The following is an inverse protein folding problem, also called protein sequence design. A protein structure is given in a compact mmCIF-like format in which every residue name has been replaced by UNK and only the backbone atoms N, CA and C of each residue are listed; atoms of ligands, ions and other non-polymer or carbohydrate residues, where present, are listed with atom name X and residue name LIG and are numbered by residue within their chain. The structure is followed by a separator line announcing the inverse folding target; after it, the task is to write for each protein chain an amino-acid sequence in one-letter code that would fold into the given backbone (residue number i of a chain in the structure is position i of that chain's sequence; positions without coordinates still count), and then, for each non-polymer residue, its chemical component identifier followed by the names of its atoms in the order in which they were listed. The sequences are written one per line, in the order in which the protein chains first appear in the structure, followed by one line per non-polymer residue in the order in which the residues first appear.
data_IF_571516431645
#
_entry.id   IF_571516431645
#
_cell.length_a   1.000
_cell.length_b   1.000
_cell.length_c   1.000
_cell.angle_alpha   90.00
_cell.angle_beta   90.00
_cell.angle_gamma   90.00
#
_symmetry.space_group_name_H-M   'P 1'
#
loop_
_entity.id
_entity.type
_entity.pdbx_description
1 polymer ?
#
# COMPACT_ATOMS: atom_id res chain seq x y z
N UNK A 1 0.63 8.49 10.00
CA UNK A 1 1.81 7.22 10.65
C UNK A 1 2.53 6.51 9.14
N UNK A 2 1.76 7.03 8.09
CA UNK A 2 2.45 5.86 6.23
C UNK A 2 3.11 7.16 6.07
N UNK A 3 3.23 8.96 6.34
CA UNK A 3 4.09 9.87 5.91
C UNK A 3 5.85 9.43 5.82
N UNK A 4 6.24 8.97 6.68
CA UNK A 4 7.15 8.43 7.06
C UNK A 4 8.12 7.35 5.79
N UNK A 5 6.81 6.32 5.87
CA UNK A 5 7.38 5.43 4.51
C UNK A 5 7.18 6.10 3.55
N UNK A 6 6.34 7.03 2.98
CA UNK A 6 6.57 7.73 1.60
C UNK A 6 7.95 8.42 1.51
N UNK A 7 8.16 9.27 2.71
CA UNK A 7 9.33 10.30 2.94
C UNK A 7 10.27 9.14 2.63
N UNK A 8 10.96 8.05 3.33
CA UNK A 8 11.66 7.15 2.93
C UNK A 8 11.96 6.36 1.83
N UNK A 9 11.21 6.58 0.79
CA UNK A 9 10.89 5.60 -0.37
C UNK A 9 11.26 6.63 -0.84
N UNK A 10 10.99 8.38 -0.76
CA UNK A 10 11.43 8.95 -1.79
C UNK A 10 12.50 9.81 -1.32
N UNK A 11 13.27 8.96 -1.06
CA UNK A 11 14.82 9.74 0.03
C UNK A 11 15.80 8.54 -0.56
N UNK A 12 15.29 7.02 -0.83
CA UNK A 12 16.72 6.24 -1.09
C UNK A 12 17.21 6.69 -2.56
N UNK A 13 18.42 6.71 -2.54
CA UNK A 13 19.15 7.03 -3.81
C UNK A 13 18.73 5.58 -4.82
N UNK A 14 18.54 6.29 -5.88
CA UNK A 14 18.49 5.04 -6.98
C UNK A 14 20.28 5.41 -7.42
N UNK A 15 20.72 3.94 -7.08
CA UNK A 15 22.10 3.64 -7.79
C UNK A 15 21.37 3.12 -9.18
N UNK A 16 21.96 3.59 -9.99
CA UNK A 16 21.72 3.48 -11.43
C UNK A 16 22.54 2.20 -11.65
N UNK A 17 22.32 1.39 -11.31
CA UNK A 17 22.29 -0.15 -12.15
C UNK A 17 21.94 -0.61 -13.76
N UNK A 18 22.56 -0.59 -15.13
CA UNK A 18 22.44 -0.93 -16.03
C UNK A 18 21.02 -2.02 -16.09
N UNK A 19 20.00 -1.63 -16.68
CA UNK A 19 19.03 -2.36 -16.66
C UNK A 19 19.16 -3.24 -17.41
N UNK A 20 18.70 -4.58 -17.24
CA UNK A 20 18.41 -4.70 -18.40
C UNK A 20 16.95 -4.99 -18.89
N UNK A 21 16.94 -5.29 -19.85
CA UNK A 21 15.82 -4.55 -20.81
C UNK A 21 14.30 -5.29 -20.55
N UNK A 22 13.99 -5.62 -19.55
CA UNK A 22 12.90 -5.49 -18.68
C UNK A 22 12.73 -5.95 -17.08
N UNK A 23 12.69 -4.75 -16.21
CA UNK A 23 12.73 -4.35 -15.52
C UNK A 23 11.41 -3.57 -15.13
N UNK A 24 10.11 -3.92 -14.85
CA UNK A 24 9.32 -3.45 -14.46
C UNK A 24 9.47 -2.85 -12.80
N UNK A 25 9.64 -1.24 -12.88
CA UNK A 25 9.54 -0.82 -11.19
C UNK A 25 8.35 -1.01 -10.80
N UNK A 26 8.38 -2.33 -10.43
CA UNK A 26 7.00 -2.78 -9.44
C UNK A 26 7.44 -2.94 -8.37
N UNK A 27 6.80 -2.10 -7.41
CA UNK A 27 6.85 -2.13 -5.29
C UNK A 27 6.04 -2.65 -5.15
N UNK A 28 6.01 -3.80 -3.95
CA UNK A 28 5.00 -4.43 -3.35
C UNK A 28 4.98 -4.16 -2.06
N UNK A 29 4.34 -3.63 -1.25
CA UNK A 29 4.20 -3.14 -0.09
C UNK A 29 3.36 -4.76 0.57
N UNK A 30 3.49 -5.29 1.70
CA UNK A 30 2.55 -6.15 2.04
C UNK A 30 2.91 -5.64 4.00
N UNK A 31 1.12 -6.03 4.01
CA UNK A 31 1.06 -6.01 5.96
C UNK A 31 0.61 -6.72 6.27
N UNK A 32 0.86 -7.39 7.27
CA UNK A 32 0.45 -8.37 8.18
C UNK A 32 -0.51 -7.50 9.33
N UNK A 33 -1.65 -7.60 9.99
CA UNK A 33 -2.27 -7.31 10.66
C UNK A 33 -2.24 -5.51 10.95
N UNK A 34 -2.38 -5.17 10.04
CA UNK A 34 -1.99 -3.55 9.99
C UNK A 34 -3.13 -3.16 11.00
N UNK A 35 -4.04 -3.26 11.52
CA UNK A 35 -5.28 -3.04 12.38
C UNK A 35 -4.53 -3.44 13.89
N UNK A 36 -3.63 -3.95 14.21
CA UNK A 36 -2.97 -4.60 15.41
C UNK A 36 -2.53 -2.95 16.54
N UNK A 37 -3.55 -2.98 17.35
CA UNK A 37 -3.40 -2.16 18.70
C UNK A 37 -4.01 -0.29 18.16
N UNK A 38 -4.77 -0.66 16.81
CA UNK A 38 -5.80 0.59 16.11
C UNK A 38 -7.16 0.14 16.73
N UNK A 39 -7.81 1.82 17.76
CA UNK A 39 -8.95 1.94 17.78
C UNK A 39 -9.95 1.86 16.18
N UNK A 40 -11.25 1.43 16.39
CA UNK A 40 -11.85 1.12 14.81
C UNK A 40 -11.79 2.51 14.21
N UNK A 41 -11.83 3.98 14.58
CA UNK A 41 -11.79 4.85 14.27
C UNK A 41 -10.52 4.78 13.34
N UNK A 42 -9.31 4.74 13.63
CA UNK A 42 -7.85 4.52 13.23
C UNK A 42 -7.81 3.93 12.24
N UNK A 43 -8.82 2.56 12.57
CA UNK A 43 -8.46 1.40 11.27
C UNK A 43 -9.13 2.34 10.12
N UNK A 44 -10.34 3.06 10.33
CA UNK A 44 -11.61 3.79 8.70
C UNK A 44 -10.60 4.79 8.15
N UNK A 45 -9.30 5.18 9.11
CA UNK A 45 -8.68 6.47 8.67
C UNK A 45 -7.32 5.46 7.86
N UNK A 46 -6.83 4.43 8.29
CA UNK A 46 -5.68 3.31 8.03
C UNK A 46 -6.28 2.91 6.17
N UNK A 47 -7.87 2.53 6.72
CA UNK A 47 -8.22 2.08 5.40
C UNK A 47 -7.83 2.93 3.84
N UNK A 48 -8.58 4.15 4.08
CA UNK A 48 -8.36 5.23 3.36
C UNK A 48 -7.18 5.44 2.93
N UNK A 49 -6.15 5.40 3.61
CA UNK A 49 -4.73 5.56 3.45
C UNK A 49 -4.37 4.75 2.83
N UNK A 50 -4.44 3.18 3.01
CA UNK A 50 -4.26 2.23 2.36
C UNK A 50 -4.74 2.32 0.75
N UNK A 51 -6.28 2.57 0.29
CA UNK A 51 -7.08 2.75 -0.74
C UNK A 51 -5.87 3.73 -1.15
N UNK A 52 -5.69 5.22 -1.16
CA UNK A 52 -4.86 5.98 -1.79
C UNK A 52 -3.31 5.89 -2.26
N UNK A 53 -2.90 4.83 -0.97
CA UNK A 53 -1.41 4.73 -1.25
C UNK A 53 -1.10 3.57 -2.85
N UNK A 54 -2.49 2.73 -2.73
CA UNK A 54 -2.94 1.84 -4.04
C UNK A 54 -2.97 2.88 -5.10
N UNK A 55 -2.80 3.64 -5.50
CA UNK A 55 -3.50 4.75 -6.29
C UNK A 55 -2.47 4.99 -7.53
N UNK A 56 -0.98 4.65 -6.97
CA UNK A 56 0.44 4.40 -7.78
C UNK A 56 0.32 3.09 -8.50
N UNK A 57 0.57 3.66 -10.01
CA UNK A 57 0.65 2.32 -11.10
C UNK A 57 1.72 1.46 -10.72
N UNK A 58 2.89 1.64 -10.27
CA UNK A 58 4.29 1.10 -10.10
C UNK A 58 4.16 0.63 -8.52
N UNK A 59 2.56 0.41 -7.48
CA UNK A 59 2.62 -0.10 -6.64
C UNK A 59 1.67 -0.96 -6.27
N UNK A 60 1.86 -1.80 -5.63
CA UNK A 60 0.57 -3.05 -4.96
C UNK A 60 0.91 -2.93 -3.61
N UNK A 61 -0.29 -2.85 -3.29
CA UNK A 61 -0.73 -3.01 -1.28
C UNK A 61 -1.38 -4.52 -1.39
N UNK A 62 -0.57 -5.45 -0.62
CA UNK A 62 -1.26 -6.88 0.07
C UNK A 62 -1.07 -6.62 1.57
N UNK A 63 -2.58 -6.76 2.09
CA UNK A 63 -2.21 -6.94 3.65
C UNK A 63 -3.33 -7.86 3.65
N UNK A 64 -3.08 -9.05 4.92
CA UNK A 64 -3.83 -9.85 6.11
C UNK A 64 -4.62 -8.89 7.17
N UNK A 65 -5.83 -9.49 7.23
CA UNK A 65 -6.26 -8.55 8.15
C UNK A 65 -7.79 -9.27 8.80
N UNK A 66 -7.65 -9.36 9.99
CA UNK A 66 -8.89 -10.31 10.90
C UNK A 66 -9.58 -8.89 10.79
N UNK A 67 -10.10 -7.88 10.74
CA UNK A 67 -11.20 -6.52 10.72
C UNK A 67 -11.87 -6.28 9.52
N UNK A 68 -13.51 -6.47 9.76
CA UNK A 68 -14.47 -5.85 8.92
C UNK A 68 -14.02 -4.64 8.51
N UNK A 69 -13.63 -3.85 9.02
CA UNK A 69 -13.03 -2.81 8.21
C UNK A 69 -12.70 -2.24 7.19
N UNK A 70 -11.76 -3.31 7.03
CA UNK A 70 -10.73 -3.22 6.05
C UNK A 70 -11.70 -3.88 4.10
N UNK A 71 -12.69 -4.60 4.75
CA UNK A 71 -13.29 -5.90 4.03
C UNK A 71 -14.74 -4.57 3.65
N UNK A 72 -14.70 -3.81 2.95
CA UNK A 72 -15.61 -3.21 2.14
C UNK A 72 -16.56 -4.17 1.61
N UNK A 73 -18.19 -4.25 1.37
CA UNK A 73 -19.05 -4.54 0.84
C UNK A 73 -18.99 -4.21 -0.84
N UNK A 74 -17.84 -3.31 -1.44
CA UNK A 74 -18.30 -3.23 -2.86
C UNK A 74 -16.46 -3.36 -3.12
N UNK A 75 -16.04 -4.55 -3.03
CA UNK A 75 -14.53 -5.23 -3.87
C UNK A 75 -14.76 -5.47 -5.35
N UNK A 76 -16.09 -5.04 -5.64
CA UNK A 76 -16.02 -4.71 -7.62
C UNK A 76 -15.67 -3.67 -7.94
N UNK A 77 -14.12 -3.45 -8.05
CA UNK A 77 -13.19 -2.62 -9.06
C UNK A 77 -13.67 -3.17 -10.50
N UNK A 78 -14.40 -2.64 -10.92
CA UNK A 78 -14.33 -2.67 -12.35
C UNK A 78 -13.15 -2.76 -13.26
N UNK A 79 -12.75 -3.75 -13.72
CA UNK A 79 -11.72 -3.38 -15.13
C UNK A 79 -12.25 -3.26 -16.57
N UNK A 80 -12.13 -2.33 -16.28
CA UNK A 80 -12.57 -0.99 -17.74
C UNK A 80 -11.47 -0.39 -18.27
#
# INVERSE_FOLDING_TARGET
MYTLIRIGAKYIDKKQDKKKEFFPDLTIILFEEPEVFLHPTQQEFLNTDLKKLSEDPNQQILYCTHSAIFVSKNIFRSFA
#
